data_IF_756047617697
#
_entry.id   IF_756047617697
#
_cell.length_a   1.000
_cell.length_b   1.000
_cell.length_c   1.000
_cell.angle_alpha   90.00
_cell.angle_beta   90.00
_cell.angle_gamma   90.00
#
_symmetry.space_group_name_H-M   'P 1'
#
loop_
_entity.id
_entity.type
_entity.pdbx_description
1 polymer ?
#
# COMPACT_ATOMS: atom_id res chain seq x y z
N UNK A 1 3.91 -1.30 25.98
CA UNK A 1 2.51 -0.45 26.39
C UNK A 1 2.25 -1.07 24.85
N UNK A 2 0.40 -1.74 25.42
CA UNK A 2 -0.09 -2.17 24.49
C UNK A 2 -1.19 -0.89 24.61
N UNK A 3 -1.60 -0.15 23.49
CA UNK A 3 -2.86 0.30 23.10
C UNK A 3 -3.51 -0.43 22.52
N UNK A 4 -4.77 -0.62 23.05
CA UNK A 4 -6.12 -0.93 22.48
C UNK A 4 -7.11 -0.05 22.35
N UNK A 5 -7.92 0.06 21.48
CA UNK A 5 -9.06 0.75 21.33
C UNK A 5 -10.24 -0.16 20.54
N UNK A 6 -11.25 -0.08 20.53
CA UNK A 6 -12.45 -1.51 20.14
C UNK A 6 -12.69 -0.26 19.56
N UNK A 7 -14.07 0.01 20.24
CA UNK A 7 -15.48 0.92 18.95
C UNK A 7 -15.52 1.74 19.06
N UNK A 8 -15.81 2.86 17.78
CA UNK A 8 -16.23 4.03 17.60
C UNK A 8 -15.14 5.19 16.64
N UNK A 9 -15.65 6.27 16.47
CA UNK A 9 -15.31 7.13 15.20
C UNK A 9 -13.92 7.88 15.55
N UNK A 10 -13.46 7.61 17.06
CA UNK A 10 -12.46 8.02 17.60
C UNK A 10 -11.16 6.64 18.32
N UNK A 11 -12.17 5.91 17.92
CA UNK A 11 -10.73 4.71 18.85
C UNK A 11 -9.69 4.08 17.95
N UNK A 12 -8.56 5.19 18.79
CA UNK A 12 -6.96 4.81 18.08
C UNK A 12 -6.45 4.44 19.31
N UNK A 13 -5.75 3.30 19.25
CA UNK A 13 -4.77 2.39 20.11
C UNK A 13 -3.84 3.64 19.72
N UNK A 14 -3.21 4.15 19.24
CA UNK A 14 -1.95 4.74 19.07
C UNK A 14 -2.70 6.11 17.91
N UNK A 15 -2.88 7.34 18.77
CA UNK A 15 -2.76 8.84 16.96
C UNK A 15 -1.48 9.29 17.26
N UNK A 16 -1.07 9.28 16.14
CA UNK A 16 0.03 10.40 16.06
C UNK A 16 0.09 12.06 15.08
N UNK A 17 0.53 12.76 15.37
CA UNK A 17 0.52 13.93 14.76
C UNK A 17 1.44 14.69 14.78
N UNK A 18 1.88 15.25 13.69
CA UNK A 18 3.17 16.37 13.32
C UNK A 18 2.76 17.24 11.81
N UNK A 19 3.30 18.45 12.10
CA UNK A 19 2.90 19.33 11.50
C UNK A 19 4.43 19.95 10.61
N UNK A 20 5.79 19.28 11.01
CA UNK A 20 6.93 19.43 10.75
C UNK A 20 7.63 18.80 10.46
N UNK A 21 7.25 17.59 11.18
CA UNK A 21 7.98 15.95 11.25
C UNK A 21 7.28 15.08 11.47
N UNK A 22 7.68 14.08 11.66
CA UNK A 22 7.28 12.47 11.29
C UNK A 22 6.04 12.21 12.76
N UNK A 23 4.77 11.99 12.09
CA UNK A 23 3.62 11.28 13.34
C UNK A 23 4.02 10.03 13.71
N UNK A 24 5.33 9.28 13.43
CA UNK A 24 5.66 8.17 13.27
C UNK A 24 6.92 7.92 12.50
N UNK A 25 7.57 7.43 13.60
CA UNK A 25 9.65 7.31 12.83
C UNK A 25 10.07 5.75 13.43
N UNK A 26 9.81 5.23 13.00
CA UNK A 26 9.95 3.30 13.40
C UNK A 26 11.47 3.00 12.77
N UNK A 27 12.18 2.58 13.87
CA UNK A 27 13.63 1.96 13.30
C UNK A 27 13.59 0.59 13.47
N UNK A 28 13.72 -0.45 12.19
CA UNK A 28 13.38 -2.05 12.77
C UNK A 28 12.24 -2.36 11.97
N UNK A 29 11.88 -3.60 11.91
CA UNK A 29 11.10 -4.13 11.13
C UNK A 29 9.61 -3.86 12.02
N UNK A 30 8.45 -3.51 11.06
CA UNK A 30 7.24 -2.95 11.19
C UNK A 30 6.29 -3.70 11.01
N UNK A 31 5.45 -5.12 11.73
CA UNK A 31 4.82 -5.85 11.24
C UNK A 31 3.29 -5.54 11.71
N UNK A 32 2.61 -5.40 10.34
CA UNK A 32 0.88 -5.58 10.38
C UNK A 32 0.34 -6.89 10.17
N UNK A 33 -0.38 -7.35 11.24
CA UNK A 33 -1.50 -8.46 11.24
C UNK A 33 -2.94 -8.07 10.29
N UNK A 34 -3.62 -6.92 9.81
CA UNK A 34 -4.18 -6.44 9.36
C UNK A 34 -4.25 -5.94 7.92
N UNK A 35 -5.02 -4.94 7.66
CA UNK A 35 -4.86 -3.99 6.49
C UNK A 35 -4.16 -2.68 6.69
N UNK A 36 -3.27 -1.99 6.10
CA UNK A 36 -2.78 -0.71 5.86
C UNK A 36 -3.46 -0.09 5.06
N UNK A 37 -4.03 1.18 5.47
CA UNK A 37 -4.58 2.31 4.57
C UNK A 37 -3.68 3.51 4.45
N UNK A 38 -3.49 4.10 3.73
CA UNK A 38 -2.50 5.30 3.46
C UNK A 38 -3.02 6.41 2.23
N UNK A 39 -2.08 7.19 2.37
CA UNK A 39 -3.14 7.97 1.17
C UNK A 39 -1.62 8.19 -0.27
N UNK A 40 -0.15 7.92 0.24
CA UNK A 40 0.46 7.37 -0.34
C UNK A 40 1.61 6.71 0.32
N UNK A 41 2.32 5.42 -0.68
CA UNK A 41 3.17 4.37 -0.44
C UNK A 41 4.20 4.40 -0.87
N UNK A 42 5.59 3.58 -0.73
CA UNK A 42 6.81 3.20 -1.30
C UNK A 42 7.98 2.99 -0.61
N UNK A 43 9.00 2.81 -1.55
CA UNK A 43 10.45 2.99 -1.23
C UNK A 43 10.74 4.30 -1.31
N UNK A 44 11.79 4.53 -0.32
CA UNK A 44 12.97 5.52 -0.53
C UNK A 44 14.26 4.71 -0.08
N UNK A 45 15.64 4.89 -0.83
CA UNK A 45 16.82 4.30 -0.76
C UNK A 45 17.69 6.02 -1.53
N UNK A 46 19.08 5.45 -1.11
CA UNK A 46 20.17 5.89 -2.19
C UNK A 46 20.30 5.61 -3.61
N UNK A 47 20.33 6.87 -4.33
CA UNK A 47 19.97 6.64 -6.04
C UNK A 47 21.42 5.73 -6.22
N UNK A 48 21.21 4.26 -6.60
CA UNK A 48 21.90 3.65 -7.66
C UNK A 48 22.97 4.54 -8.28
N UNK A 49 22.97 5.53 -9.28
CA UNK A 49 24.30 5.84 -9.80
C UNK A 49 24.95 7.21 -9.13
N UNK A 50 24.24 7.84 -8.13
CA UNK A 50 24.62 8.99 -7.48
C UNK A 50 24.13 8.90 -5.73
N UNK A 51 24.57 8.12 -5.06
CA UNK A 51 23.71 7.74 -3.81
C UNK A 51 24.19 8.74 -3.12
N UNK A 52 25.59 9.53 -2.82
CA UNK A 52 25.93 10.58 -1.51
C UNK A 52 24.87 11.97 -1.78
N UNK A 53 24.69 11.73 -3.30
CA UNK A 53 24.07 13.50 -3.79
C UNK A 53 22.02 12.98 -3.64
N UNK A 54 22.03 11.81 -3.90
CA UNK A 54 20.08 11.68 -4.33
C UNK A 54 19.39 10.76 -3.99
N UNK A 55 18.12 10.89 -3.69
CA UNK A 55 17.79 9.84 -3.15
C UNK A 55 16.99 9.19 -4.72
N UNK A 56 16.59 7.80 -4.92
CA UNK A 56 15.37 7.07 -5.58
C UNK A 56 14.49 6.72 -4.52
N UNK A 57 12.98 7.50 -5.23
CA UNK A 57 11.58 6.70 -4.53
C UNK A 57 10.98 6.03 -6.24
N UNK A 58 10.21 5.35 -5.29
CA UNK A 58 8.90 4.59 -6.10
C UNK A 58 7.77 4.36 -5.42
N UNK A 59 6.73 4.52 -5.99
CA UNK A 59 4.93 3.95 -5.51
C UNK A 59 4.99 2.64 -5.40
N UNK A 60 4.39 2.00 -4.43
CA UNK A 60 3.57 0.83 -4.85
C UNK A 60 2.43 0.32 -6.12
N UNK A 61 2.65 0.05 -6.81
CA UNK A 61 1.17 -0.72 -7.85
C UNK A 61 -0.01 -1.36 -6.82
N UNK A 62 -0.75 -0.67 -7.17
CA UNK A 62 -2.37 -0.64 -6.46
C UNK A 62 -3.47 -1.10 -7.14
N UNK A 63 -4.18 -2.27 -7.03
CA UNK A 63 -4.97 -2.27 -7.88
C UNK A 63 -6.56 -2.65 -6.69
N UNK A 64 -7.83 -2.42 -7.52
CA UNK A 64 -8.73 -2.54 -6.77
C UNK A 64 -9.33 -4.17 -6.70
N UNK A 65 -8.37 -5.29 -7.15
CA UNK A 65 -8.80 -6.41 -7.25
C UNK A 65 -7.95 -7.08 -6.43
N UNK A 66 -7.22 -6.58 -5.78
CA UNK A 66 -5.84 -7.36 -4.66
C UNK A 66 -4.96 -8.27 -6.29
N UNK A 67 -4.45 -7.68 -7.01
CA UNK A 67 -3.54 -8.53 -8.43
C UNK A 67 -2.59 -8.78 -7.90
N UNK A 68 -2.03 -10.43 -7.96
CA UNK A 68 -0.78 -10.36 -7.98
C UNK A 68 -0.05 -10.59 -9.24
N UNK A 69 1.53 -9.69 -9.66
CA UNK A 69 1.79 -9.73 -11.17
C UNK A 69 3.15 -10.72 -11.11
N UNK A 70 2.98 -11.78 -12.14
CA UNK A 70 4.08 -12.45 -12.29
C UNK A 70 4.77 -12.50 -13.65
N UNK A 71 6.07 -12.76 -13.87
CA UNK A 71 6.67 -11.57 -15.31
C UNK A 71 7.81 -12.90 -15.26
N UNK A 72 8.47 -12.97 -16.96
CA UNK A 72 9.49 -13.57 -16.70
C UNK A 72 10.09 -13.34 -18.46
N UNK A 73 10.71 -14.28 -19.02
CA UNK A 73 11.47 -14.35 -20.36
C UNK A 73 11.52 -16.01 -20.72
N UNK A 74 11.11 -16.54 -21.93
CA UNK A 74 11.11 -17.56 -22.11
C UNK A 74 12.06 -17.69 -23.75
N UNK A 75 12.32 -19.31 -24.20
CA UNK A 75 12.41 -19.08 -25.36
C UNK A 75 11.84 -19.93 -25.76
N UNK A 76 11.07 -20.18 -26.93
CA UNK A 76 10.54 -21.05 -28.00
C UNK A 76 11.84 -22.16 -28.19
N UNK A 77 11.52 -23.26 -28.65
CA UNK A 77 12.24 -24.29 -29.15
C UNK A 77 11.86 -24.51 -30.46
N UNK A 78 12.96 -25.28 -31.16
CA UNK A 78 12.56 -25.35 -32.52
C UNK A 78 11.65 -26.05 -33.07
N UNK A 79 10.27 -25.74 -32.40
CA UNK A 79 8.77 -26.62 -33.08
C UNK A 79 7.54 -24.78 -32.38
N UNK A 80 8.60 -24.14 -32.16
CA UNK A 80 7.81 -23.08 -31.61
C UNK A 80 6.99 -23.19 -30.29
N UNK A 81 7.39 -23.86 -29.34
CA UNK A 81 6.78 -24.09 -28.15
C UNK A 81 7.61 -23.93 -27.18
N UNK A 82 7.32 -23.37 -26.16
CA UNK A 82 7.84 -22.91 -24.84
C UNK A 82 6.68 -23.68 -24.13
N UNK A 83 7.24 -23.89 -22.55
CA UNK A 83 6.42 -23.94 -21.22
C UNK A 83 6.88 -23.09 -20.10
N UNK A 84 6.11 -22.41 -19.66
CA UNK A 84 6.14 -21.71 -18.04
C UNK A 84 5.90 -22.14 -17.37
N UNK A 85 7.09 -22.48 -16.36
CA UNK A 85 6.98 -23.07 -14.63
C UNK A 85 6.68 -21.96 -13.65
N UNK A 86 5.61 -21.78 -13.00
CA UNK A 86 5.18 -20.70 -12.40
C UNK A 86 5.58 -21.69 -10.99
N UNK A 87 5.53 -20.63 -9.79
CA UNK A 87 5.53 -21.14 -8.55
C UNK A 87 4.49 -22.16 -8.18
N UNK A 88 4.80 -23.52 -7.23
CA UNK A 88 3.76 -24.35 -6.77
C UNK A 88 2.58 -23.93 -6.21
N UNK A 89 2.18 -23.01 -5.83
CA UNK A 89 1.52 -22.02 -5.05
C UNK A 89 0.71 -21.05 -5.67
N UNK A 90 0.85 -20.70 -7.58
CA UNK A 90 0.24 -19.76 -8.02
C UNK A 90 -1.66 -19.82 -8.10
N UNK A 91 -1.75 -21.35 -8.85
CA UNK A 91 -2.95 -21.12 -9.06
C UNK A 91 -3.67 -21.21 -7.51
N UNK A 92 -2.92 -22.21 -6.52
CA UNK A 92 -3.52 -22.26 -5.05
C UNK A 92 -3.65 -20.89 -4.63
N UNK A 93 -2.99 -19.64 -5.21
CA UNK A 93 -3.13 -17.94 -4.58
C UNK A 93 -4.27 -17.50 -5.20
N UNK A 94 -4.10 -17.82 -6.94
CA UNK A 94 -4.87 -16.87 -7.72
C UNK A 94 -5.84 -17.46 -8.72
N UNK A 95 -6.95 -16.77 -9.52
CA UNK A 95 -7.68 -16.94 -10.21
C UNK A 95 -7.74 -15.89 -11.20
N UNK A 96 -8.58 -16.02 -12.26
CA UNK A 96 -8.76 -14.60 -13.07
C UNK A 96 -7.95 -14.46 -13.70
N UNK A 97 -6.43 -15.26 -14.93
CA UNK A 97 -5.50 -15.23 -15.33
C UNK A 97 -5.93 -14.32 -16.49
N UNK A 98 -5.04 -13.10 -16.53
CA UNK A 98 -4.42 -12.29 -18.13
C UNK A 98 -2.95 -12.62 -18.45
N UNK A 99 -3.07 -12.55 -19.16
CA UNK A 99 -1.29 -12.41 -19.94
C UNK A 99 -1.38 -11.69 -20.88
N UNK A 100 0.36 -11.70 -20.96
CA UNK A 100 1.06 -10.17 -21.94
C UNK A 100 2.06 -10.82 -22.26
N UNK A 101 2.15 -10.93 -23.74
CA UNK A 101 3.50 -11.60 -24.64
C UNK A 101 3.65 -10.52 -25.29
N UNK A 102 5.20 -10.78 -25.41
CA UNK A 102 5.87 -9.75 -26.33
C UNK A 102 7.32 -10.66 -26.91
N UNK A 103 7.31 -10.11 -28.23
CA UNK A 103 8.07 -11.07 -28.71
C UNK A 103 9.33 -9.67 -28.79
N UNK A 104 10.74 -10.64 -28.65
CA UNK A 104 12.40 -10.08 -28.48
C UNK A 104 12.78 -10.39 -29.53
N UNK A 105 13.66 -9.53 -30.07
CA UNK A 105 15.05 -9.83 -31.20
C UNK A 105 14.65 -9.73 -32.65
N UNK A 106 12.99 -10.44 -32.94
CA UNK A 106 12.31 -10.78 -34.28
C UNK A 106 11.37 -10.57 -33.94
N UNK A 107 10.57 -10.02 -34.89
CA UNK A 107 8.82 -10.24 -34.75
C UNK A 107 8.37 -11.69 -35.21
N UNK A 108 7.58 -12.09 -34.31
CA UNK A 108 6.62 -13.51 -34.46
C UNK A 108 5.24 -13.23 -33.77
N UNK A 109 4.52 -13.77 -34.27
CA UNK A 109 3.14 -14.06 -33.92
C UNK A 109 3.09 -14.98 -32.28
N UNK A 110 2.91 -14.44 -31.55
CA UNK A 110 2.52 -15.34 -30.02
C UNK A 110 1.48 -15.30 -29.11
N UNK A 111 1.19 -16.81 -28.95
CA UNK A 111 0.09 -17.19 -28.50
C UNK A 111 0.48 -17.77 -26.81
N UNK A 112 -0.83 -17.76 -25.92
CA UNK A 112 -0.73 -18.72 -25.11
C UNK A 112 -1.39 -19.88 -24.94
N UNK A 113 -0.60 -20.78 -25.75
CA UNK A 113 -1.44 -21.85 -26.67
C UNK A 113 -2.21 -23.08 -25.25
N UNK A 114 -1.79 -22.98 -24.19
CA UNK A 114 -2.42 -23.91 -22.99
C UNK A 114 -2.26 -22.41 -22.31
N UNK A 115 -3.79 -21.78 -21.43
CA UNK A 115 -3.71 -21.23 -20.45
C UNK A 115 -3.27 -22.27 -18.78
N UNK A 116 -3.08 -21.56 -17.78
CA UNK A 116 -2.77 -22.11 -16.43
C UNK A 116 -3.10 -23.27 -15.93
N UNK A 117 -2.99 -24.27 -15.95
CA UNK A 117 -3.03 -25.53 -15.65
C UNK A 117 -1.53 -26.19 -14.59
N UNK A 118 -2.11 -26.28 -13.25
CA UNK A 118 -0.70 -26.92 -12.58
C UNK A 118 0.45 -26.30 -12.47
N UNK A 119 0.40 -25.34 -12.28
CA UNK A 119 1.14 -24.09 -12.22
C UNK A 119 2.27 -23.78 -13.35
N UNK A 120 1.81 -24.35 -14.70
CA UNK A 120 2.27 -23.92 -16.39
C UNK A 120 1.31 -23.31 -16.98
N UNK A 121 1.63 -22.69 -17.81
CA UNK A 121 0.95 -22.11 -19.10
C UNK A 121 2.36 -22.38 -20.64
N UNK A 122 1.33 -22.61 -21.44
CA UNK A 122 2.36 -23.00 -22.91
C UNK A 122 2.32 -22.03 -23.54
N UNK A 123 3.46 -21.48 -24.45
CA UNK A 123 3.44 -20.25 -25.64
C UNK A 123 3.86 -20.98 -26.42
N UNK A 124 3.12 -20.46 -27.58
CA UNK A 124 3.66 -21.16 -28.92
C UNK A 124 3.68 -19.51 -30.05
N UNK A 125 5.24 -19.69 -30.51
CA UNK A 125 5.25 -18.64 -31.39
C UNK A 125 5.24 -19.42 -33.10
N UNK A 126 5.20 -18.74 -34.25
CA UNK A 126 4.93 -19.11 -35.97
C UNK A 126 6.31 -19.01 -36.19
N UNK A 127 7.39 -19.01 -35.46
CA UNK A 127 9.13 -19.28 -35.88
C UNK A 127 9.49 -20.01 -34.29
N UNK A 128 10.81 -20.72 -34.90
CA UNK A 128 11.33 -21.77 -33.72
C UNK A 128 12.63 -19.84 -33.17
N UNK A 129 13.12 -20.53 -31.75
CA UNK A 129 13.85 -19.66 -31.11
C UNK A 129 13.81 -18.57 -30.65
N UNK A 130 12.52 -18.38 -30.63
CA UNK A 130 11.94 -16.84 -30.47
C UNK A 130 11.55 -16.38 -28.61
N UNK A 131 12.62 -15.64 -28.57
CA UNK A 131 12.27 -15.14 -26.93
C UNK A 131 10.84 -14.35 -26.64
N UNK A 132 10.55 -14.73 -25.64
CA UNK A 132 9.43 -14.07 -25.33
C UNK A 132 9.31 -13.48 -24.12
N UNK A 133 8.98 -12.29 -23.90
CA UNK A 133 8.59 -11.43 -22.67
C UNK A 133 7.35 -11.76 -22.04
N UNK A 134 7.21 -12.51 -20.99
CA UNK A 134 5.86 -12.70 -20.77
C UNK A 134 5.36 -11.64 -19.45
N UNK A 135 4.45 -11.90 -18.86
CA UNK A 135 3.75 -11.40 -17.89
C UNK A 135 2.07 -12.28 -17.53
N UNK A 136 1.57 -12.53 -16.70
CA UNK A 136 0.82 -13.01 -15.80
C UNK A 136 0.33 -12.45 -14.78
N UNK A 137 -0.77 -12.16 -14.83
CA UNK A 137 -1.51 -11.46 -13.38
C UNK A 137 -2.33 -12.70 -13.19
N UNK A 138 -3.32 -12.65 -11.96
CA UNK A 138 -4.02 -13.35 -11.01
C UNK A 138 -4.57 -12.53 -9.85
N UNK A 139 -5.97 -12.82 -9.52
CA UNK A 139 -6.64 -12.24 -8.28
C UNK A 139 -6.22 -13.16 -7.48
N UNK A 140 -5.83 -12.74 -6.17
CA UNK A 140 -5.75 -13.26 -5.08
C UNK A 140 -6.76 -14.11 -4.37
N UNK A 141 -6.68 -15.15 -4.09
CA UNK A 141 -7.95 -16.05 -3.36
C UNK A 141 -7.69 -17.24 -1.91
N UNK A 142 -6.66 -16.82 -1.28
CA UNK A 142 -6.41 -17.43 -0.35
C UNK A 142 -7.37 -16.72 0.77
N UNK A 143 -7.63 -18.03 1.58
CA UNK A 143 -9.13 -17.36 2.66
C UNK A 143 -8.88 -16.46 3.20
N UNK A 144 -7.51 -15.07 3.72
CA UNK A 144 -7.66 -14.27 4.36
C UNK A 144 -8.01 -12.91 3.66
N UNK A 145 -7.88 -13.55 2.17
CA UNK A 145 -8.15 -12.40 0.89
C UNK A 145 -9.77 -12.26 0.78
N UNK A 146 -10.06 -13.67 0.30
CA UNK A 146 -11.34 -13.89 0.15
C UNK A 146 -12.41 -13.36 0.73
N UNK A 147 -12.04 -13.00 2.05
CA UNK A 147 -12.71 -12.62 3.41
C UNK A 147 -12.69 -11.67 3.69
N UNK A 148 -12.13 -10.91 3.21
CA UNK A 148 -11.51 -9.18 3.38
C UNK A 148 -10.49 -8.16 2.06
N UNK A 149 -11.79 -8.75 0.96
CA UNK A 149 -11.52 -8.05 -0.06
C UNK A 149 -11.75 -6.59 -0.31
N UNK A 150 -10.79 -6.24 -0.74
CA UNK A 150 -10.92 -4.65 -1.07
C UNK A 150 -12.21 -4.01 -1.63
N UNK A 151 -13.03 -3.02 -0.72
CA UNK A 151 -14.08 -2.64 -1.11
C UNK A 151 -13.53 -1.49 -2.30
N UNK A 152 -13.92 -1.49 -3.59
CA UNK A 152 -13.16 0.01 -4.36
C UNK A 152 -13.67 1.16 -4.03
N UNK A 153 -15.22 1.09 -4.06
CA UNK A 153 -15.98 2.39 -3.38
C UNK A 153 -16.72 1.95 -1.99
N UNK A 154 -16.55 3.23 -1.34
CA UNK A 154 -17.60 3.51 -0.05
C UNK A 154 -17.88 4.43 0.10
N UNK A 155 -19.20 4.76 0.49
CA UNK A 155 -19.78 6.02 0.69
C UNK A 155 -19.20 6.33 2.14
N UNK A 156 -18.66 7.91 2.16
CA UNK A 156 -18.23 8.37 3.45
C UNK A 156 -19.61 8.39 4.48
N UNK A 157 -18.85 8.06 5.66
CA UNK A 157 -19.77 8.62 6.87
C UNK A 157 -20.53 9.74 6.64
N UNK A 158 -21.91 9.64 7.28
CA UNK A 158 -22.35 11.06 7.43
C UNK A 158 -21.89 12.05 7.79
N UNK A 159 -21.31 11.75 8.78
CA UNK A 159 -20.22 13.29 9.41
C UNK A 159 -18.74 13.54 8.55
N UNK A 160 -18.73 13.07 7.65
CA UNK A 160 -17.68 13.02 7.15
C UNK A 160 -18.16 13.42 5.51
N UNK A 161 -19.40 13.23 4.90
CA UNK A 161 -19.47 14.25 3.53
C UNK A 161 -19.57 15.42 3.66
N UNK A 162 -18.89 15.76 2.63
CA UNK A 162 -18.77 17.45 2.42
C UNK A 162 -16.98 17.55 2.54
N UNK A 163 -16.33 16.47 3.16
CA UNK A 163 -14.63 16.93 3.78
C UNK A 163 -14.01 16.24 3.26
N UNK A 164 -12.62 16.68 3.64
CA UNK A 164 -11.51 15.72 2.71
C UNK A 164 -10.52 15.28 3.56
N UNK A 165 -9.86 14.28 2.83
CA UNK A 165 -8.46 13.79 3.57
C UNK A 165 -7.56 14.88 3.54
N UNK A 166 -7.63 15.53 2.56
CA UNK A 166 -6.26 16.43 1.56
C UNK A 166 -7.12 17.49 1.20
N UNK A 167 -7.32 18.60 2.18
CA UNK A 167 -8.09 19.75 1.77
C UNK A 167 -7.33 20.41 0.42
N UNK A 168 -5.89 21.03 0.72
CA UNK A 168 -5.47 21.39 -0.41
C UNK A 168 -4.74 20.53 -1.78
N UNK A 169 -5.09 19.43 -1.35
CA UNK A 169 -4.97 18.76 -2.88
C UNK A 169 -6.49 19.14 -3.94
N UNK A 170 -7.20 19.43 -3.08
CA UNK A 170 -8.49 20.34 -4.40
C UNK A 170 -8.47 21.74 -3.76
N UNK A 171 -7.51 22.76 -3.66
CA UNK A 171 -7.81 23.82 -3.30
C UNK A 171 -9.12 24.25 -2.54
N UNK A 172 -9.07 23.65 -1.58
CA UNK A 172 -9.80 23.78 -0.45
C UNK A 172 -8.83 24.21 1.11
N UNK A 173 -9.83 25.09 1.88
CA UNK A 173 -9.50 25.44 3.42
C UNK A 173 -9.50 24.41 3.94
N UNK A 174 -8.34 24.59 4.97
CA UNK A 174 -7.99 23.52 5.85
C UNK A 174 -9.13 23.25 7.20
N UNK A 175 -10.33 23.98 7.02
CA UNK A 175 -11.45 23.78 7.72
C UNK A 175 -12.23 22.79 7.31
N UNK A 176 -12.02 22.17 5.84
CA UNK A 176 -12.62 21.17 5.21
C UNK A 176 -12.00 19.83 5.62
N UNK A 177 -11.19 19.70 6.71
CA UNK A 177 -10.34 18.74 6.67
C UNK A 177 -11.45 17.70 7.63
N UNK A 178 -11.12 16.32 7.48
CA UNK A 178 -11.94 15.38 8.33
C UNK A 178 -11.91 15.59 9.50
N UNK A 179 -10.55 15.94 9.97
CA UNK A 179 -10.20 16.07 11.42
C UNK A 179 -9.99 17.16 11.82
N UNK A 180 -10.58 18.18 11.36
CA UNK A 180 -10.14 19.69 11.93
C UNK A 180 -10.42 20.21 12.72
N UNK A 181 -12.24 19.95 13.39
CA UNK A 181 -12.74 20.13 14.31
C UNK A 181 -12.37 19.34 15.79
N UNK A 182 -11.68 18.30 15.34
CA UNK A 182 -11.35 17.53 16.38
C UNK A 182 -9.61 17.31 16.41
N UNK A 183 -8.64 18.14 15.81
CA UNK A 183 -7.60 18.24 16.35
C UNK A 183 -7.73 19.41 16.55
N UNK A 184 -8.29 20.89 16.16
CA UNK A 184 -8.99 21.76 17.15
C UNK A 184 -9.04 21.81 18.34
N UNK A 185 -10.30 20.52 18.55
CA UNK A 185 -10.59 19.91 20.35
C UNK A 185 -9.30 19.51 21.08
N UNK A 186 -8.32 18.74 20.65
CA UNK A 186 -7.35 18.24 21.01
C UNK A 186 -6.23 19.45 21.21
N UNK A 187 -5.88 20.54 20.48
CA UNK A 187 -5.18 21.40 20.65
C UNK A 187 -5.64 22.30 22.18
N UNK A 188 -6.82 22.50 22.11
CA UNK A 188 -7.44 23.19 23.31
C UNK A 188 -7.33 22.60 24.77
N UNK A 189 -7.60 21.19 24.53
CA UNK A 189 -7.39 20.29 25.64
C UNK A 189 -6.18 20.06 26.38
N UNK A 190 -5.02 20.49 25.73
CA UNK A 190 -3.64 20.06 25.72
C UNK A 190 -3.14 21.28 26.22
N UNK A 191 -3.75 22.20 25.75
CA UNK A 191 -3.33 23.85 26.04
C UNK A 191 -3.76 24.52 27.94
N UNK A 192 -5.28 23.99 28.32
CA UNK A 192 -5.81 23.81 29.32
C UNK A 192 -4.82 22.79 30.15
N UNK A 193 -4.76 21.89 29.73
CA UNK A 193 -3.71 20.68 30.41
C UNK A 193 -2.32 21.55 31.27
N UNK A 194 -1.39 22.15 30.14
CA UNK A 194 -0.37 22.70 30.42
C UNK A 194 -0.35 24.09 31.26
N UNK A 195 -1.88 24.84 31.15
CA UNK A 195 -1.92 25.70 32.25
C UNK A 195 -2.34 25.08 33.57
N UNK A 196 -2.76 24.09 33.62
CA UNK A 196 -2.80 23.68 35.09
C UNK A 196 -2.24 22.88 35.25
N UNK A 197 -1.40 22.43 34.66
CA UNK A 197 -0.10 22.00 35.27
C UNK A 197 1.05 23.00 35.72
N UNK A 198 0.87 23.64 35.17
CA UNK A 198 1.84 25.26 35.17
C UNK A 198 1.54 26.19 36.50
N UNK A 199 0.22 25.96 36.78
CA UNK A 199 -0.45 26.49 37.97
C UNK A 199 -0.04 25.93 39.15
N UNK A 200 -0.10 24.12 38.95
CA UNK A 200 -0.26 23.69 40.72
C UNK A 200 1.65 23.54 41.01
N UNK A 201 2.27 23.39 39.60
CA UNK A 201 3.78 23.40 39.60
C UNK A 201 4.16 24.71 40.20
N UNK A 202 3.32 25.62 39.95
CA UNK A 202 3.70 26.85 40.76
C UNK A 202 3.22 27.36 42.11
N UNK A 203 2.07 26.47 42.26
CA UNK A 203 1.59 26.59 43.81
C UNK A 203 2.20 25.54 44.66
N UNK A 204 2.93 24.57 44.38
CA UNK A 204 3.68 23.10 45.05
C UNK A 204 5.36 24.17 45.00
N UNK A 205 6.00 24.67 44.05
CA UNK A 205 7.04 25.99 44.85
C UNK A 205 6.84 26.78 45.76
N UNK A 206 5.59 27.25 45.72
CA UNK A 206 5.30 28.51 46.60
C UNK A 206 4.82 27.83 48.06
N UNK A 207 4.49 25.90 48.50
CA UNK A 207 4.20 25.49 49.45
C UNK A 207 5.54 24.91 49.62
N UNK A 208 6.16 24.59 49.19
CA UNK A 208 7.53 23.60 49.28
C UNK A 208 9.01 24.60 49.42
N UNK A 209 8.73 25.82 49.09
CA UNK A 209 9.59 27.02 49.60
C UNK A 209 9.74 26.72 51.20
N UNK A 210 10.02 25.83 51.68
CA UNK A 210 10.50 25.77 53.14
C UNK A 210 11.79 25.60 53.54
#
# INVERSE_FOLDING_TARGET
MMGRADTGSFAYGIWGQSEEGYAGYFTGKVHVTGALTKGSGGFKIDHPLDPQNKYLLHSFVESPDMLNVYFGNVETDDNGAAVVELPSYFEALNHDFTYHLTSIGQFAQAIVAEEVQENRFSIRTDKPNVKVSWQVTGVRQDPYATRNRIVPEEDKPEEERGLYLHPDAYDQSLSQHVNFEREGAHEKSQSALKDQAAELLGRYEAESGR
#
